data_IF_441796341977
#
_entry.id   IF_441796341977
#
_cell.length_a   1.000
_cell.length_b   1.000
_cell.length_c   1.000
_cell.angle_alpha   90.00
_cell.angle_beta   90.00
_cell.angle_gamma   90.00
#
_symmetry.space_group_name_H-M   'P 1'
#
loop_
_entity.id
_entity.type
_entity.pdbx_description
1 polymer ?
#
# COMPACT_ATOMS: atom_id res chain seq x y z
N UNK A 1 -37.12 -24.17 -35.94
CA UNK A 1 -38.01 -24.08 -36.82
C UNK A 1 -39.93 -23.69 -36.69
N UNK A 2 -40.67 -22.83 -36.33
CA UNK A 2 -41.96 -23.44 -36.62
C UNK A 2 -42.58 -21.71 -36.52
N UNK A 3 -43.55 -22.02 -37.68
CA UNK A 3 -44.18 -20.96 -38.42
C UNK A 3 -44.93 -19.58 -37.98
N UNK A 4 -45.02 -18.84 -38.36
CA UNK A 4 -46.24 -17.36 -37.98
C UNK A 4 -47.54 -18.41 -38.52
N UNK A 5 -48.95 -17.84 -38.04
CA UNK A 5 -50.13 -17.82 -38.78
C UNK A 5 -50.79 -16.47 -38.48
N UNK A 6 -51.50 -15.52 -39.02
CA UNK A 6 -52.63 -14.56 -38.99
C UNK A 6 -53.80 -14.86 -38.88
N UNK A 7 -54.87 -13.90 -39.06
CA UNK A 7 -55.88 -13.78 -39.28
C UNK A 7 -57.10 -14.27 -38.08
N UNK A 8 -58.32 -13.61 -37.79
CA UNK A 8 -58.91 -12.64 -37.97
C UNK A 8 -60.14 -12.74 -37.45
N UNK A 9 -61.40 -11.76 -37.56
CA UNK A 9 -61.11 -10.86 -38.08
C UNK A 9 -62.87 -9.89 -37.92
N UNK A 10 -62.56 -8.76 -36.89
CA UNK A 10 -64.50 -7.76 -37.19
C UNK A 10 -65.50 -8.36 -36.48
N UNK A 11 -66.88 -7.68 -35.92
CA UNK A 11 -66.67 -5.73 -36.44
C UNK A 11 -67.94 -5.87 -35.10
N UNK A 12 -68.17 -4.29 -34.39
CA UNK A 12 -69.17 -3.45 -34.50
C UNK A 12 -70.30 -3.51 -33.17
N UNK A 13 -70.60 -2.40 -32.96
CA UNK A 13 -71.33 -1.66 -33.19
C UNK A 13 -71.45 -0.45 -31.62
N UNK A 14 -71.33 0.84 -32.34
CA UNK A 14 -71.57 2.04 -31.40
C UNK A 14 -72.52 2.28 -30.12
N UNK A 15 -72.31 3.42 -28.89
CA UNK A 15 -73.02 4.74 -29.83
C UNK A 15 -72.25 5.71 -28.27
N UNK A 16 -71.57 6.54 -28.86
CA UNK A 16 -71.89 8.07 -27.97
C UNK A 16 -71.75 8.33 -26.67
N UNK A 17 -71.56 9.97 -26.48
CA UNK A 17 -70.53 11.29 -27.18
C UNK A 17 -70.01 11.90 -25.89
N UNK A 18 -68.97 12.95 -25.90
CA UNK A 18 -68.12 13.10 -27.25
C UNK A 18 -67.30 14.14 -26.77
N UNK A 19 -67.16 15.40 -26.69
CA UNK A 19 -66.72 16.64 -26.05
C UNK A 19 -65.28 16.84 -26.47
N UNK A 20 -64.90 17.20 -27.22
CA UNK A 20 -64.01 18.29 -27.99
C UNK A 20 -62.46 17.66 -27.98
N UNK A 21 -61.63 18.42 -28.92
CA UNK A 21 -60.32 19.16 -29.15
C UNK A 21 -58.98 18.15 -29.14
N UNK A 22 -58.57 17.39 -30.15
CA UNK A 22 -57.27 17.02 -30.05
C UNK A 22 -56.46 18.07 -30.71
N UNK A 23 -55.27 18.33 -30.12
CA UNK A 23 -53.95 18.49 -31.46
C UNK A 23 -52.80 17.90 -30.76
N UNK A 24 -52.07 17.66 -32.02
CA UNK A 24 -50.78 16.53 -31.81
C UNK A 24 -49.63 17.68 -31.47
N UNK A 25 -48.61 16.72 -30.65
CA UNK A 25 -46.84 16.59 -31.26
C UNK A 25 -46.06 17.80 -31.50
N UNK A 26 -44.65 17.65 -31.65
CA UNK A 26 -43.71 17.26 -30.49
C UNK A 26 -42.62 18.72 -29.54
N UNK A 27 -42.49 18.41 -28.64
CA UNK A 27 -41.13 19.70 -28.34
C UNK A 27 -40.21 19.28 -28.30
N UNK A 28 -40.18 20.37 -29.66
CA UNK A 28 -38.03 21.03 -29.79
C UNK A 28 -38.01 22.10 -28.96
N UNK A 29 -36.62 21.57 -28.17
CA UNK A 29 -36.41 22.62 -27.17
C UNK A 29 -35.19 23.18 -27.60
N UNK A 30 -35.45 24.28 -28.05
CA UNK A 30 -34.24 25.17 -28.05
C UNK A 30 -33.99 26.56 -27.54
N UNK A 31 -32.49 26.17 -26.90
CA UNK A 31 -31.68 27.31 -26.67
C UNK A 31 -32.56 28.40 -26.36
N UNK A 32 -32.61 28.67 -25.16
CA UNK A 32 -32.58 30.08 -24.36
C UNK A 32 -32.60 30.39 -22.88
N UNK A 33 -32.00 29.84 -22.25
CA UNK A 33 -31.43 30.10 -20.45
C UNK A 33 -30.08 30.29 -20.24
N UNK A 34 -29.69 31.72 -20.23
CA UNK A 34 -28.53 32.02 -19.55
C UNK A 34 -28.73 32.94 -18.79
N UNK A 35 -27.38 32.74 -18.05
CA UNK A 35 -27.51 33.99 -16.65
C UNK A 35 -28.11 33.47 -15.61
N UNK A 36 -27.67 33.30 -13.77
CA UNK A 36 -26.20 33.44 -13.33
C UNK A 36 -25.91 31.93 -12.74
N UNK A 37 -25.01 31.30 -12.95
CA UNK A 37 -24.42 30.51 -11.79
C UNK A 37 -22.81 31.08 -12.27
N UNK A 38 -22.68 31.85 -10.90
CA UNK A 38 -21.03 32.54 -10.68
C UNK A 38 -20.04 31.51 -10.77
N UNK A 39 -18.88 31.78 -11.49
CA UNK A 39 -18.40 30.40 -11.52
C UNK A 39 -17.62 30.21 -10.57
N UNK A 40 -17.38 28.38 -10.21
CA UNK A 40 -16.42 28.16 -9.29
C UNK A 40 -15.10 27.91 -9.81
N UNK A 41 -13.81 29.04 -9.57
CA UNK A 41 -12.61 28.89 -9.75
C UNK A 41 -11.80 28.07 -9.30
N UNK A 42 -11.35 27.28 -9.88
CA UNK A 42 -10.55 26.06 -9.17
C UNK A 42 -9.36 26.50 -8.09
N UNK A 43 -10.02 27.01 -6.97
CA UNK A 43 -8.53 27.28 -6.13
C UNK A 43 -7.80 26.36 -5.72
N UNK A 44 -6.69 27.10 -5.85
CA UNK A 44 -4.99 25.98 -5.19
C UNK A 44 -5.08 26.09 -4.21
N UNK A 45 -5.76 26.29 -3.37
CA UNK A 45 -6.19 26.33 -1.88
C UNK A 45 -7.54 25.29 -1.00
N UNK A 46 -8.12 24.73 -2.24
CA UNK A 46 -8.68 23.86 -2.65
C UNK A 46 -7.66 22.13 -2.71
N UNK A 47 -6.66 22.16 -3.21
CA UNK A 47 -5.95 20.96 -3.55
C UNK A 47 -5.18 20.71 -2.59
N UNK A 48 -4.68 22.01 -1.97
CA UNK A 48 -3.55 22.30 -0.80
C UNK A 48 -4.13 22.43 0.45
N UNK A 49 -6.07 22.14 0.48
CA UNK A 49 -6.57 21.77 1.43
C UNK A 49 -7.00 20.17 1.56
N UNK A 50 -7.30 19.82 0.68
CA UNK A 50 -7.00 18.26 0.99
C UNK A 50 -5.54 17.58 0.71
N UNK A 51 -5.02 17.85 0.97
CA UNK A 51 -3.44 17.40 0.90
C UNK A 51 -2.92 17.96 2.03
N UNK A 52 -3.44 19.28 2.66
CA UNK A 52 -3.55 19.59 4.09
C UNK A 52 -4.20 19.11 5.00
N UNK A 53 -4.93 18.41 4.62
CA UNK A 53 -6.45 17.51 5.44
C UNK A 53 -5.70 16.43 6.00
N UNK A 54 -5.22 15.57 4.97
CA UNK A 54 -4.18 14.26 4.96
C UNK A 54 -2.96 14.72 6.30
N UNK A 55 -2.46 16.08 5.73
CA UNK A 55 -1.22 16.17 6.76
C UNK A 55 -1.29 17.07 8.09
N UNK A 56 -2.88 17.58 8.07
CA UNK A 56 -2.77 17.78 9.20
C UNK A 56 -3.51 17.70 10.41
N UNK A 57 -4.20 16.43 10.18
CA UNK A 57 -4.59 15.61 11.25
C UNK A 57 -3.89 14.81 11.66
N UNK A 58 -2.68 14.87 11.06
CA UNK A 58 -1.28 13.97 11.25
C UNK A 58 -0.48 14.74 12.39
N UNK A 59 -0.07 16.04 11.90
CA UNK A 59 0.44 17.10 12.62
C UNK A 59 0.18 17.04 14.61
N UNK A 60 -1.69 16.84 14.54
CA UNK A 60 -1.75 17.22 15.82
C UNK A 60 -1.52 15.96 16.61
N UNK A 61 -1.71 14.68 15.93
CA UNK A 61 -1.97 13.53 16.52
C UNK A 61 -0.24 13.33 16.83
N UNK A 62 0.65 13.28 15.84
CA UNK A 62 2.12 13.21 15.97
C UNK A 62 2.95 14.11 16.53
N UNK A 63 2.40 15.06 17.39
CA UNK A 63 3.18 15.49 18.25
C UNK A 63 3.24 15.61 19.95
N UNK A 64 2.65 13.67 20.07
CA UNK A 64 2.63 13.28 20.94
C UNK A 64 3.45 11.72 21.44
N UNK A 65 4.36 11.59 20.48
CA UNK A 65 5.41 10.57 20.48
C UNK A 65 6.24 10.28 21.66
N UNK A 66 6.00 10.74 22.39
CA UNK A 66 6.14 9.80 23.62
C UNK A 66 5.54 8.36 23.47
N UNK A 67 6.01 7.61 23.00
CA UNK A 67 5.45 6.25 22.84
C UNK A 67 6.47 5.49 23.74
N UNK A 68 6.65 5.64 24.74
CA UNK A 68 6.46 4.79 26.01
C UNK A 68 5.53 3.99 25.85
N UNK A 69 5.44 2.67 25.41
CA UNK A 69 4.58 1.90 25.55
C UNK A 69 4.46 1.68 26.77
N UNK A 70 3.53 2.00 27.27
CA UNK A 70 3.00 0.92 29.03
C UNK A 70 3.01 -0.80 28.87
N UNK A 71 4.28 -0.73 28.48
CA UNK A 71 4.32 -2.33 29.30
C UNK A 71 3.78 -2.39 30.50
N UNK A 72 2.63 -2.83 31.00
CA UNK A 72 2.17 -3.02 32.20
C UNK A 72 3.26 -3.75 33.26
N UNK A 73 3.75 -2.80 34.31
CA UNK A 73 4.60 -3.39 34.88
C UNK A 73 3.71 -4.97 35.84
N UNK A 74 3.43 -5.51 35.17
CA UNK A 74 2.33 -6.93 36.01
C UNK A 74 2.58 -7.95 35.50
N UNK A 75 3.96 -7.75 35.27
CA UNK A 75 4.38 -9.60 35.23
C UNK A 75 5.70 -9.27 35.87
N UNK A 76 6.74 -9.47 36.82
CA UNK A 76 8.39 -9.92 36.88
C UNK A 76 8.80 -11.16 36.19
N UNK A 77 8.13 -12.27 36.02
CA UNK A 77 8.70 -12.82 35.16
C UNK A 77 8.35 -12.36 33.78
N UNK A 78 9.33 -12.73 32.34
CA UNK A 78 9.53 -12.98 31.37
C UNK A 78 8.31 -13.77 30.54
N UNK A 79 7.91 -13.09 29.94
CA UNK A 79 6.49 -13.55 29.38
C UNK A 79 6.56 -14.90 28.60
N UNK A 80 5.79 -16.21 28.04
CA UNK A 80 6.39 -17.31 27.33
C UNK A 80 7.02 -16.58 26.09
N UNK A 81 7.87 -17.50 25.64
CA UNK A 81 8.44 -17.44 24.12
C UNK A 81 7.68 -18.67 23.74
N UNK A 82 7.15 -18.13 22.13
CA UNK A 82 6.29 -18.61 21.25
C UNK A 82 7.43 -18.88 19.86
N UNK A 83 8.03 -19.98 19.52
CA UNK A 83 8.53 -20.18 18.18
C UNK A 83 7.50 -20.49 17.44
N UNK A 84 7.64 -19.50 16.21
CA UNK A 84 7.50 -19.64 14.55
C UNK A 84 7.59 -20.08 14.08
N UNK A 85 7.40 -20.46 12.88
CA UNK A 85 7.84 -21.08 11.23
C UNK A 85 7.85 -20.91 10.66
N UNK A 86 8.38 -20.03 9.64
CA UNK A 86 8.32 -18.92 8.40
C UNK A 86 8.75 -19.36 7.19
N UNK A 87 8.05 -19.08 6.15
CA UNK A 87 8.86 -19.39 4.82
C UNK A 87 8.29 -21.26 4.28
N UNK A 88 8.67 -21.19 3.08
CA UNK A 88 8.89 -22.53 2.73
C UNK A 88 10.07 -22.84 3.18
N UNK A 89 11.10 -22.07 3.52
CA UNK A 89 12.54 -22.85 4.28
C UNK A 89 12.59 -23.27 5.62
N UNK A 90 11.07 -22.93 6.46
CA UNK A 90 10.86 -23.15 7.53
C UNK A 90 11.71 -22.51 8.69
N UNK A 91 11.86 -21.27 8.59
CA UNK A 91 12.96 -20.38 9.26
C UNK A 91 12.42 -20.09 10.72
N UNK A 92 12.98 -20.58 11.60
CA UNK A 92 12.65 -20.69 13.04
C UNK A 92 12.74 -18.74 13.40
N UNK A 93 11.56 -18.43 14.03
CA UNK A 93 11.77 -17.17 14.95
C UNK A 93 10.99 -17.49 16.32
N UNK A 94 12.02 -16.46 17.49
CA UNK A 94 11.95 -16.88 18.73
C UNK A 94 11.27 -15.43 19.07
N UNK A 95 9.97 -15.61 19.56
CA UNK A 95 8.92 -13.98 20.05
C UNK A 95 8.44 -13.96 21.26
N UNK A 96 8.71 -13.15 21.83
CA UNK A 96 7.40 -13.17 23.31
C UNK A 96 6.13 -13.00 22.78
N UNK A 97 5.11 -14.01 23.93
CA UNK A 97 3.64 -14.07 23.31
C UNK A 97 3.23 -12.60 23.66
N UNK A 98 3.34 -12.00 24.86
CA UNK A 98 2.97 -10.26 25.07
C UNK A 98 2.74 -9.19 23.97
N UNK A 99 3.91 -9.62 23.07
CA UNK A 99 4.67 -9.11 21.63
C UNK A 99 3.95 -9.29 20.56
N UNK A 100 3.65 -10.76 20.72
CA UNK A 100 2.85 -11.64 19.39
C UNK A 100 1.11 -10.97 19.42
N UNK A 101 0.88 -11.06 20.75
CA UNK A 101 -0.79 -10.91 21.44
C UNK A 101 -0.77 -9.59 20.58
N UNK A 102 -0.10 -8.29 20.43
CA UNK A 102 -0.43 -6.71 20.05
C UNK A 102 -0.87 -7.07 18.90
N UNK A 103 -0.66 -8.32 17.83
CA UNK A 103 -1.44 -8.98 16.48
C UNK A 103 -2.94 -9.29 16.96
N UNK A 104 -3.90 -8.63 16.29
CA UNK A 104 -5.10 -9.46 16.61
C UNK A 104 -4.99 -10.73 16.45
N UNK A 105 -4.40 -10.91 15.28
CA UNK A 105 -4.44 -12.69 14.54
C UNK A 105 -3.70 -13.34 15.57
N UNK A 106 -2.89 -12.92 15.81
CA UNK A 106 -1.72 -14.21 16.95
C UNK A 106 -2.44 -14.05 18.23
N UNK A 107 -3.06 -12.95 18.87
CA UNK A 107 -4.07 -12.73 19.86
C UNK A 107 -4.88 -14.20 19.92
N UNK A 108 -5.50 -14.42 18.97
CA UNK A 108 -6.60 -15.24 18.92
C UNK A 108 -6.18 -16.69 18.35
N UNK A 109 -5.10 -16.79 17.71
CA UNK A 109 -4.61 -17.90 17.77
C UNK A 109 -3.70 -18.74 19.14
N UNK A 110 -3.47 -17.64 20.00
CA UNK A 110 -2.65 -17.85 20.84
C UNK A 110 -3.68 -18.41 21.98
N UNK A 111 -4.86 -17.33 22.21
CA UNK A 111 -5.60 -17.78 22.93
C UNK A 111 -6.43 -19.72 22.61
N UNK A 112 -6.90 -19.67 21.45
CA UNK A 112 -7.18 -20.56 21.03
C UNK A 112 -6.49 -21.55 20.70
N UNK A 113 -5.12 -22.59 20.57
CA UNK A 113 -4.68 -23.46 20.23
C UNK A 113 -3.74 -23.77 21.79
N UNK A 114 -3.61 -22.92 22.88
CA UNK A 114 -2.51 -23.10 23.81
C UNK A 114 -3.36 -23.71 24.97
N UNK A 115 -4.36 -23.97 25.08
CA UNK A 115 -4.82 -24.95 25.75
C UNK A 115 -4.01 -26.37 26.41
N UNK A 116 -3.42 -26.92 25.49
CA UNK A 116 -2.39 -27.80 25.69
C UNK A 116 -0.87 -27.06 25.80
N UNK A 117 -0.79 -27.26 27.22
CA UNK A 117 0.79 -26.40 27.26
C UNK A 117 2.22 -27.35 26.50
N UNK A 118 2.15 -28.42 25.28
CA UNK A 118 3.29 -28.80 25.28
C UNK A 118 4.00 -28.64 24.01
N UNK A 119 3.62 -28.04 23.39
CA UNK A 119 3.89 -27.05 22.15
C UNK A 119 3.75 -26.10 21.28
N UNK A 120 4.29 -24.73 21.86
CA UNK A 120 4.12 -23.25 21.76
C UNK A 120 4.60 -23.58 20.20
N UNK A 121 4.26 -24.06 19.42
CA UNK A 121 4.61 -23.27 17.83
C UNK A 121 3.08 -22.83 16.78
N UNK A 122 3.56 -22.33 16.31
CA UNK A 122 2.99 -21.17 15.26
C UNK A 122 3.72 -21.82 13.68
N UNK A 123 2.88 -21.80 12.97
CA UNK A 123 3.30 -22.13 11.29
C UNK A 123 2.64 -21.14 10.47
N UNK A 124 3.47 -20.34 9.90
CA UNK A 124 3.36 -19.56 8.54
C UNK A 124 3.99 -20.22 6.96
N UNK A 125 3.69 -20.57 6.54
CA UNK A 125 4.54 -21.20 5.64
C UNK A 125 4.13 -20.43 4.40
N UNK A 126 3.23 -19.67 4.02
CA UNK A 126 3.03 -18.43 2.94
C UNK A 126 3.40 -17.14 3.54
N UNK A 127 4.23 -16.85 4.46
CA UNK A 127 4.55 -15.75 4.87
C UNK A 127 6.49 -15.26 4.45
N UNK A 128 6.64 -14.47 3.95
CA UNK A 128 8.23 -14.88 3.94
C UNK A 128 9.09 -14.27 5.21
N UNK A 129 10.30 -14.85 5.31
CA UNK A 129 11.25 -14.26 6.34
C UNK A 129 11.47 -13.14 6.75
N UNK A 130 11.83 -12.26 5.23
CA UNK A 130 12.26 -11.11 5.56
C UNK A 130 10.82 -10.42 5.38
N UNK A 131 9.86 -10.95 5.64
CA UNK A 131 8.63 -9.65 5.74
C UNK A 131 8.50 -10.06 7.04
N UNK A 132 8.18 -11.12 7.36
CA UNK A 132 7.94 -11.32 8.94
C UNK A 132 9.06 -10.74 9.59
N UNK A 133 10.35 -10.58 9.34
CA UNK A 133 11.21 -9.91 10.24
C UNK A 133 11.16 -8.44 10.17
N UNK A 134 10.51 -7.93 9.57
CA UNK A 134 9.73 -6.68 9.87
C UNK A 134 8.75 -6.36 10.67
N UNK A 135 7.80 -7.24 9.84
CA UNK A 135 6.43 -7.55 11.35
C UNK A 135 6.74 -7.56 12.45
N UNK A 136 8.24 -8.51 12.77
CA UNK A 136 8.39 -9.06 14.07
C UNK A 136 9.25 -7.56 14.48
N UNK A 137 10.24 -6.63 14.01
CA UNK A 137 10.98 -5.64 14.60
C UNK A 137 10.22 -4.31 15.08
N UNK A 138 8.56 -4.55 13.92
CA UNK A 138 7.63 -3.28 14.07
C UNK A 138 7.17 -3.64 15.83
N UNK A 139 6.53 -4.58 16.08
CA UNK A 139 6.05 -5.56 17.40
C UNK A 139 6.74 -5.33 18.28
N UNK A 140 8.09 -4.86 18.46
CA UNK A 140 9.13 -4.46 19.25
C UNK A 140 9.73 -3.43 19.50
N UNK A 141 9.25 -2.69 18.57
CA UNK A 141 10.02 -0.85 18.14
C UNK A 141 9.04 0.04 17.69
N UNK A 142 7.83 -0.30 17.17
CA UNK A 142 6.81 0.62 16.72
C UNK A 142 7.25 1.28 15.47
N UNK A 143 8.53 0.43 14.98
CA UNK A 143 9.00 0.88 13.68
C UNK A 143 10.10 -0.02 13.12
N UNK A 144 9.99 -0.70 11.68
CA UNK A 144 11.05 -1.57 11.13
C UNK A 144 12.15 -1.12 10.38
N UNK A 145 12.97 -1.49 10.35
CA UNK A 145 14.32 -1.14 8.97
C UNK A 145 13.74 -1.23 7.76
N UNK A 146 13.88 0.00 7.06
CA UNK A 146 14.97 1.36 7.42
C UNK A 146 13.38 2.20 7.83
N UNK A 147 14.25 2.90 8.99
CA UNK A 147 13.39 4.10 10.46
C UNK A 147 12.92 4.55 8.94
N UNK A 148 12.08 5.68 9.76
CA UNK A 148 11.12 6.45 9.66
C UNK A 148 11.57 8.29 10.37
N UNK A 149 12.67 8.68 9.63
CA UNK A 149 12.90 9.41 10.28
C UNK A 149 12.41 10.92 10.18
N UNK A 150 11.95 11.73 10.87
CA UNK A 150 11.70 13.45 10.68
C UNK A 150 12.48 14.17 10.31
N UNK A 151 13.20 14.96 9.34
CA UNK A 151 13.73 16.05 9.36
C UNK A 151 13.07 17.65 9.66
N UNK A 152 13.49 17.83 11.22
CA UNK A 152 13.18 18.87 11.32
C UNK A 152 12.82 20.01 10.87
N UNK A 153 14.31 20.17 10.35
CA UNK A 153 14.94 21.11 9.77
C UNK A 153 14.07 21.93 8.06
N UNK A 154 14.27 20.48 7.33
CA UNK A 154 12.88 20.57 6.31
C UNK A 154 12.04 20.17 6.29
N UNK A 155 10.99 20.14 7.53
CA UNK A 155 9.86 19.12 8.04
C UNK A 155 9.74 18.51 6.90
N UNK A 156 10.30 17.36 6.28
CA UNK A 156 10.72 16.22 5.88
C UNK A 156 10.73 15.34 6.49
N UNK A 157 9.82 14.04 5.63
CA UNK A 157 10.06 12.62 6.17
C UNK A 157 11.40 12.15 5.31
N UNK A 158 12.04 11.13 6.02
CA UNK A 158 12.99 10.43 4.68
C UNK A 158 13.59 9.09 5.80
N UNK A 159 13.92 8.20 4.96
CA UNK A 159 14.14 6.59 5.53
C UNK A 159 16.11 6.79 5.95
N UNK A 160 15.97 6.26 6.84
CA UNK A 160 17.44 6.27 7.27
C UNK A 160 18.79 5.68 6.54
N UNK A 161 18.44 5.45 5.62
CA UNK A 161 19.45 4.58 4.67
C UNK A 161 19.81 5.99 3.65
N UNK A 162 18.28 6.69 3.35
CA UNK A 162 18.64 8.08 2.38
C UNK A 162 19.51 8.95 2.79
N UNK A 163 20.06 9.08 4.05
CA UNK A 163 20.67 9.77 4.87
C UNK A 163 22.43 9.44 4.01
N UNK A 164 22.79 10.11 3.57
CA UNK A 164 24.49 9.96 2.65
C UNK A 164 25.12 9.73 4.39
N UNK A 165 25.49 8.51 4.50
CA UNK A 165 26.30 7.77 5.54
C UNK A 165 26.66 8.58 6.46
N UNK A 166 25.87 8.80 7.96
CA UNK A 166 26.14 9.20 9.00
C UNK A 166 27.59 8.71 9.59
N UNK A 167 28.93 9.16 9.30
CA UNK A 167 30.15 8.52 9.65
C UNK A 167 30.33 8.16 11.17
N UNK A 168 30.36 7.18 11.46
CA UNK A 168 30.48 6.93 13.63
C UNK A 168 31.90 8.08 12.98
N UNK A 169 32.05 8.88 14.13
CA UNK A 169 33.33 9.49 14.67
C UNK A 169 33.85 8.74 16.41
N UNK A 170 34.91 8.76 15.64
CA UNK A 170 35.85 7.47 16.72
C UNK A 170 36.72 8.15 17.34
N UNK A 171 35.86 9.48 18.17
CA UNK A 171 36.75 10.28 19.12
C UNK A 171 35.89 10.16 20.18
N UNK A 172 37.22 9.06 20.89
CA UNK A 172 37.46 9.07 22.38
C UNK A 172 38.69 8.62 22.78
N UNK A 173 39.92 9.72 22.44
CA UNK A 173 41.00 9.19 23.16
C UNK A 173 42.00 7.79 23.33
N UNK A 174 43.07 7.44 22.92
CA UNK A 174 44.09 6.25 23.08
C UNK A 174 45.13 6.56 24.40
N UNK A 175 45.20 5.97 25.01
CA UNK A 175 46.14 5.58 25.90
C UNK A 175 47.02 4.44 25.84
N UNK A 176 48.22 4.22 25.51
CA UNK A 176 48.94 2.99 25.46
C UNK A 176 49.89 2.56 26.53
N UNK A 177 49.71 1.68 26.62
CA UNK A 177 51.17 0.77 27.58
C UNK A 177 51.55 -0.29 26.62
N UNK A 178 52.35 -0.95 26.34
CA UNK A 178 53.22 -1.85 26.13
C UNK A 178 53.03 -2.99 26.52
N UNK A 179 53.41 -4.11 27.13
CA UNK A 179 54.41 -5.22 26.33
C UNK A 179 54.05 -6.29 26.58
N UNK A 180 55.03 -7.88 26.57
CA UNK A 180 55.09 -8.34 25.02
C UNK A 180 55.05 -9.99 25.62
N UNK A 181 54.68 -10.54 24.23
CA UNK A 181 54.80 -11.93 23.64
C UNK A 181 54.44 -13.17 24.36
N UNK A 182 53.54 -14.16 24.32
CA UNK A 182 53.44 -15.31 23.43
C UNK A 182 52.58 -16.40 23.57
N UNK A 183 52.18 -16.84 21.86
CA UNK A 183 53.19 -17.08 20.94
C UNK A 183 52.03 -18.55 20.29
N UNK A 184 51.96 -18.09 18.59
CA UNK A 184 51.75 -18.71 17.51
C UNK A 184 50.00 -19.07 17.31
N UNK A 185 50.23 -18.52 16.01
CA UNK A 185 48.67 -19.29 15.40
C UNK A 185 48.48 -18.63 14.07
N UNK A 186 49.03 -18.21 13.06
CA UNK A 186 48.43 -18.18 12.38
C UNK A 186 47.62 -19.11 11.34
N UNK A 187 46.30 -18.60 10.43
CA UNK A 187 46.28 -17.62 9.87
C UNK A 187 44.19 -17.40 9.43
N UNK A 188 43.93 -15.89 9.58
CA UNK A 188 42.38 -15.94 8.38
C UNK A 188 41.40 -15.10 8.94
N UNK A 189 41.80 -13.72 8.87
CA UNK A 189 41.00 -12.11 8.44
C UNK A 189 39.79 -11.85 9.75
N UNK A 190 39.90 -11.31 10.80
CA UNK A 190 39.15 -10.71 11.64
C UNK A 190 38.17 -9.92 11.08
N UNK A 191 36.60 -10.55 11.14
CA UNK A 191 35.57 -9.89 9.93
C UNK A 191 35.84 -8.33 9.94
N UNK A 192 35.53 -8.04 9.33
CA UNK A 192 35.28 -6.05 8.48
C UNK A 192 33.58 -6.17 9.38
N UNK A 193 33.74 -5.07 10.15
CA UNK A 193 32.12 -5.07 10.70
C UNK A 193 31.26 -5.11 9.76
N UNK A 194 30.18 -5.59 9.78
CA UNK A 194 29.07 -6.19 9.25
C UNK A 194 28.57 -5.03 9.23
N UNK A 195 28.54 -4.09 8.25
CA UNK A 195 27.29 -2.78 7.78
C UNK A 195 26.45 -3.24 7.54
N UNK A 196 25.14 -3.57 8.46
CA UNK A 196 23.75 -4.07 7.81
C UNK A 196 24.04 -3.94 6.23
N UNK A 197 23.77 -4.60 5.45
CA UNK A 197 23.49 -4.45 4.13
C UNK A 197 22.21 -4.09 4.14
N UNK A 198 21.94 -2.70 3.40
CA UNK A 198 20.48 -1.94 3.01
C UNK A 198 19.74 -2.43 3.02
N UNK A 199 18.73 -2.80 3.38
CA UNK A 199 18.21 -3.68 3.16
C UNK A 199 16.89 -3.34 2.16
N UNK A 200 17.38 -4.40 0.47
CA UNK A 200 16.44 -4.02 -0.61
C UNK A 200 15.34 -3.54 -0.17
N UNK A 201 14.78 -2.56 -1.10
CA UNK A 201 13.25 -2.01 -1.01
C UNK A 201 12.35 -3.44 -1.91
N UNK A 202 12.93 -4.19 -2.24
CA UNK A 202 12.22 -5.25 -2.86
C UNK A 202 12.26 -6.37 -2.04
N UNK A 203 11.75 -7.69 -1.89
CA UNK A 203 11.24 -8.81 -1.82
C UNK A 203 11.05 -9.65 -2.81
N UNK A 204 11.26 -10.91 -3.06
CA UNK A 204 11.11 -12.32 -3.68
C UNK A 204 10.33 -12.64 -2.61
N UNK A 205 8.95 -13.25 -3.65
CA UNK A 205 8.13 -14.11 -3.08
C UNK A 205 8.17 -15.39 -3.37
N UNK A 206 8.16 -16.40 -2.79
CA UNK A 206 8.27 -17.53 -3.37
C UNK A 206 6.90 -17.82 -3.72
N UNK A 207 5.77 -17.77 -3.20
CA UNK A 207 4.84 -18.06 -4.02
C UNK A 207 4.21 -17.62 -5.02
N UNK A 208 4.53 -16.49 -5.68
CA UNK A 208 4.75 -16.14 -6.85
C UNK A 208 5.40 -15.84 -7.79
N UNK A 209 6.82 -16.54 -7.26
CA UNK A 209 8.32 -16.62 -7.95
C UNK A 209 8.65 -15.19 -8.25
N UNK A 210 8.45 -14.06 -7.78
CA UNK A 210 8.57 -12.57 -8.48
C UNK A 210 9.07 -11.81 -7.10
N UNK A 211 9.91 -10.82 -7.66
CA UNK A 211 10.27 -9.64 -6.65
C UNK A 211 9.53 -8.54 -6.72
N UNK A 212 8.59 -7.86 -5.83
CA UNK A 212 7.66 -6.93 -5.42
C UNK A 212 7.99 -5.54 -4.09
N UNK A 213 7.84 -4.89 -4.16
CA UNK A 213 7.81 -3.83 -3.08
C UNK A 213 8.00 -4.63 -1.83
N UNK A 214 9.14 -4.61 -1.08
CA UNK A 214 9.04 -4.97 0.56
C UNK A 214 7.65 -4.71 1.47
N UNK A 215 8.00 -3.20 1.56
CA UNK A 215 6.74 -2.36 1.90
C UNK A 215 5.34 -2.81 1.64
N UNK A 216 4.97 -3.17 1.02
CA UNK A 216 4.15 -3.62 -0.17
C UNK A 216 4.02 -5.22 0.45
N UNK A 217 4.82 -5.99 0.81
CA UNK A 217 4.21 -7.33 0.96
C UNK A 217 4.34 -6.83 2.81
N UNK A 218 4.85 -6.12 3.34
CA UNK A 218 4.82 -6.21 4.72
C UNK A 218 3.26 -5.15 5.19
N UNK A 219 2.88 -4.48 3.63
CA UNK A 219 1.13 -3.77 3.95
C UNK A 219 0.30 -4.84 3.63
N UNK A 220 0.63 -6.23 2.95
CA UNK A 220 -0.62 -7.08 3.12
C UNK A 220 -0.39 -8.06 4.50
N UNK A 221 0.60 -8.07 4.70
CA UNK A 221 0.74 -9.15 5.99
C UNK A 221 0.26 -8.21 7.19
N UNK A 222 0.72 -6.84 7.52
CA UNK A 222 0.03 -6.22 8.53
C UNK A 222 -1.50 -6.12 8.18
N UNK A 223 -2.49 -6.61 7.13
CA UNK A 223 -3.64 -6.17 6.66
C UNK A 223 -4.37 -7.70 7.53
N UNK A 224 -3.20 -8.99 7.05
CA UNK A 224 -3.77 -10.01 7.37
C UNK A 224 -3.69 -10.16 8.81
N UNK A 225 -2.43 -9.62 9.70
CA UNK A 225 -2.59 -9.27 11.26
C UNK A 225 -3.26 -8.89 11.86
N UNK A 226 -4.29 -7.69 11.17
CA UNK A 226 -5.05 -6.43 11.76
C UNK A 226 -4.03 -5.59 12.58
N UNK A 227 -2.96 -5.19 11.63
CA UNK A 227 -1.81 -4.09 12.60
C UNK A 227 -2.07 -2.60 11.31
N UNK A 228 -3.21 -1.71 11.60
CA UNK A 228 -3.56 -0.86 11.22
C UNK A 228 -2.58 0.55 11.07
N UNK A 229 -1.45 0.59 12.17
CA UNK A 229 -0.81 1.76 12.17
C UNK A 229 0.46 0.68 11.26
N UNK A 230 1.05 0.13 11.19
CA UNK A 230 2.05 -0.80 10.37
C UNK A 230 1.08 -0.47 8.78
N UNK A 231 0.41 -1.04 8.46
CA UNK A 231 -0.62 -0.32 7.08
C UNK A 231 -0.16 1.12 6.03
N UNK A 232 -0.43 1.79 7.94
CA UNK A 232 -0.02 3.24 7.45
C UNK A 232 1.65 3.94 7.26
N UNK A 233 2.44 3.00 8.40
CA UNK A 233 3.91 3.34 8.08
C UNK A 233 4.36 3.13 6.73
N UNK A 234 3.95 1.59 6.62
CA UNK A 234 4.31 0.92 5.11
C UNK A 234 4.38 1.62 3.65
N UNK A 235 2.66 2.13 4.20
CA UNK A 235 2.83 2.82 2.82
C UNK A 235 3.42 4.30 2.79
N UNK A 236 3.64 5.34 3.66
CA UNK A 236 4.56 6.02 3.74
C UNK A 236 5.65 6.15 3.43
N UNK A 237 6.34 4.59 3.80
CA UNK A 237 7.70 4.03 3.71
C UNK A 237 7.73 3.80 2.06
N UNK A 238 6.82 3.24 1.56
CA UNK A 238 6.83 3.02 0.11
C UNK A 238 6.74 4.01 -0.81
N UNK A 239 6.26 5.61 -0.37
CA UNK A 239 5.88 6.65 -0.72
C UNK A 239 7.14 7.52 -1.08
N UNK A 240 8.93 7.15 -0.03
CA UNK A 240 9.52 7.73 0.02
C UNK A 240 10.74 6.71 -0.85
N UNK A 241 10.59 5.50 -1.15
CA UNK A 241 11.98 4.17 -1.87
C UNK A 241 11.39 5.26 -3.21
N UNK A 242 12.75 5.52 -3.92
CA UNK A 242 12.91 5.99 -5.44
C UNK A 242 14.46 4.44 -6.02
N UNK A 243 14.37 4.77 -7.47
CA UNK A 243 15.18 3.61 -8.12
C UNK A 243 14.42 2.39 -8.50
N UNK A 244 12.91 2.21 -8.12
CA UNK A 244 12.56 1.09 -8.20
C UNK A 244 11.76 0.97 -9.76
N UNK A 245 12.01 -0.28 -10.66
CA UNK A 245 11.89 -0.43 -11.65
C UNK A 245 9.90 -0.35 -11.35
N UNK A 246 9.28 -0.26 -12.85
CA UNK A 246 8.06 -0.26 -13.45
C UNK A 246 7.88 -1.28 -13.56
N UNK A 247 8.17 -2.67 -13.50
CA UNK A 247 7.43 -3.59 -13.77
C UNK A 247 7.23 -4.19 -12.31
N UNK A 248 8.06 -3.81 -11.16
CA UNK A 248 8.08 -3.89 -9.65
C UNK A 248 7.24 -3.38 -9.11
N UNK A 249 6.97 -2.07 -9.58
CA UNK A 249 5.39 -1.04 -9.16
C UNK A 249 4.34 -1.75 -9.74
N UNK A 250 4.48 -2.19 -10.92
CA UNK A 250 2.68 -2.71 -11.00
C UNK A 250 2.93 -4.17 -10.66
N UNK A 251 3.72 -5.11 -10.67
CA UNK A 251 3.64 -6.45 -10.02
C UNK A 251 3.13 -6.38 -8.05
N UNK A 252 3.84 -5.71 -7.83
CA UNK A 252 3.67 -5.09 -6.48
C UNK A 252 2.36 -4.81 -6.23
N UNK A 253 0.84 -3.62 -7.55
CA UNK A 253 0.53 -2.80 -7.36
C UNK A 253 -1.18 -4.61 -7.46
N UNK A 254 -0.62 -5.39 -8.29
CA UNK A 254 -1.35 -6.79 -8.79
C UNK A 254 -1.28 -7.17 -7.18
N UNK A 255 -0.55 -7.67 -6.83
CA UNK A 255 -0.47 -8.32 -5.48
C UNK A 255 -0.96 -8.18 -4.29
N UNK A 256 -1.38 -6.68 -4.49
CA UNK A 256 -1.95 -5.49 -3.64
C UNK A 256 -3.50 -5.80 -3.99
N UNK A 257 -3.52 -5.54 -4.76
CA UNK A 257 -5.26 -6.19 -5.26
C UNK A 257 -6.01 -7.79 -5.14
N UNK A 258 -4.98 -8.50 -4.85
CA UNK A 258 -5.33 -10.33 -4.77
C UNK A 258 -5.62 -10.01 -3.12
N UNK A 259 -4.40 -9.42 -2.64
CA UNK A 259 -4.24 -9.92 -1.40
C UNK A 259 -5.01 -8.52 0.06
N UNK A 260 -5.43 -7.22 -0.37
CA UNK A 260 -5.76 -6.71 0.32
C UNK A 260 -7.97 -6.59 -0.16
N UNK A 261 -8.84 -6.17 0.79
CA UNK A 261 -10.39 -6.30 0.05
C UNK A 261 -10.35 -4.66 -0.45
N UNK A 262 -11.63 -4.75 -1.16
CA UNK A 262 -11.69 -3.91 -1.85
C UNK A 262 -12.05 -2.28 -0.77
N UNK A 263 -12.49 -2.60 -0.40
CA UNK A 263 -12.30 -1.64 0.86
C UNK A 263 -11.30 -0.17 0.91
N UNK A 264 -9.98 -1.52 0.66
CA UNK A 264 -8.72 -0.84 0.91
C UNK A 264 -8.46 0.17 -0.03
N UNK A 265 -9.17 1.34 -0.45
CA UNK A 265 -9.61 2.52 -1.21
C UNK A 265 -7.95 3.42 -1.06
N UNK A 266 -7.58 3.62 -0.08
CA UNK A 266 -6.14 4.56 -0.27
C UNK A 266 -5.26 3.17 -0.49
N UNK A 267 -4.55 2.46 -0.12
CA UNK A 267 -3.99 1.50 -0.74
C UNK A 267 -3.80 1.88 -2.38
N UNK A 268 -4.99 1.07 -3.22
CA UNK A 268 -5.93 1.23 -4.66
C UNK A 268 -5.06 2.99 -5.07
N UNK A 269 -5.57 4.39 -4.11
CA UNK A 269 -5.78 5.14 -5.31
C UNK A 269 -3.61 5.75 -4.64
N UNK A 270 -3.38 5.05 -4.24
CA UNK A 270 -1.27 5.25 -4.16
C UNK A 270 -1.34 4.65 -4.87
N UNK A 271 -1.48 3.62 -5.24
CA UNK A 271 -0.98 2.63 -6.40
C UNK A 271 -1.46 3.39 -7.79
N UNK A 272 -2.25 3.56 -8.00
CA UNK A 272 -3.35 4.22 -9.31
C UNK A 272 -2.44 6.06 -9.78
N UNK A 273 -2.01 6.63 -8.71
CA UNK A 273 -1.03 7.73 -8.68
C UNK A 273 0.04 7.51 -8.82
N UNK A 274 0.93 6.07 -8.37
CA UNK A 274 2.04 6.34 -8.83
C UNK A 274 2.16 5.71 -9.79
N UNK A 275 1.59 5.00 -10.62
CA UNK A 275 1.71 4.11 -11.72
C UNK A 275 1.22 5.26 -13.05
N UNK A 276 0.52 6.21 -12.63
CA UNK A 276 -0.31 7.16 -13.93
C UNK A 276 1.04 8.03 -13.39
N UNK A 277 1.83 8.87 -12.54
CA UNK A 277 2.83 9.34 -12.45
C UNK A 277 4.25 8.97 -13.46
N UNK A 278 4.25 7.61 -13.14
CA UNK A 278 4.99 6.74 -14.01
C UNK A 278 4.93 6.82 -15.58
N UNK A 279 3.76 7.22 -16.18
CA UNK A 279 3.23 6.74 -17.66
C UNK A 279 3.95 7.21 -18.36
N UNK A 280 4.73 7.69 -18.44
CA UNK A 280 5.80 7.95 -19.25
C UNK A 280 6.97 6.58 -19.53
N UNK A 281 7.43 6.22 -18.50
CA UNK A 281 8.24 5.04 -18.40
C UNK A 281 7.43 3.82 -18.87
N UNK A 282 6.30 3.85 -18.42
CA UNK A 282 4.89 2.37 -19.29
C UNK A 282 4.88 2.67 -20.41
N UNK A 283 4.85 3.81 -20.95
CA UNK A 283 4.50 4.15 -22.06
C UNK A 283 5.95 3.47 -23.34
N UNK A 284 7.13 3.69 -23.03
CA UNK A 284 8.19 3.20 -23.32
C UNK A 284 9.09 2.13 -23.48
N UNK A 285 8.80 1.57 -22.12
CA UNK A 285 9.07 -0.02 -21.79
C UNK A 285 8.02 -0.89 -21.93
N UNK A 286 7.16 -0.74 -22.92
CA UNK A 286 6.14 -1.53 -22.84
C UNK A 286 5.50 -2.79 -22.03
N UNK A 287 6.14 -2.31 -20.60
CA UNK A 287 5.46 -3.23 -19.43
C UNK A 287 3.88 -3.30 -19.09
N UNK A 288 3.44 -2.22 -19.21
CA UNK A 288 2.35 -2.47 -19.01
C UNK A 288 1.38 -3.52 -20.13
N UNK A 289 1.83 -3.53 -21.44
CA UNK A 289 1.37 -4.44 -21.98
C UNK A 289 1.68 -5.72 -21.66
N UNK A 290 2.78 -5.86 -21.18
CA UNK A 290 3.68 -7.01 -21.58
C UNK A 290 2.96 -7.23 -19.68
N UNK A 291 2.27 -7.42 -19.06
CA UNK A 291 2.04 -7.67 -17.75
C UNK A 291 0.68 -7.84 -17.98
N UNK A 292 -0.06 -7.04 -18.94
CA UNK A 292 -1.38 -7.16 -19.23
C UNK A 292 -1.93 -8.64 -19.88
N UNK A 293 -0.79 -9.05 -20.70
CA UNK A 293 -1.02 -10.03 -21.71
C UNK A 293 -0.50 -11.23 -20.99
N UNK A 294 0.17 -10.96 -20.01
CA UNK A 294 0.09 -12.54 -18.78
C UNK A 294 -0.74 -12.67 -17.76
N UNK A 295 -1.51 -11.76 -17.39
CA UNK A 295 -2.70 -11.60 -16.21
C UNK A 295 -3.87 -11.75 -16.55
N UNK A 296 -4.17 -12.55 -17.48
CA UNK A 296 -5.16 -13.12 -18.03
C UNK A 296 -5.72 -13.50 -17.44
N UNK A 297 -5.70 -13.30 -15.92
CA UNK A 297 -6.66 -14.36 -15.08
C UNK A 297 -6.17 -14.61 -13.98
N UNK A 298 -5.94 -14.01 -12.70
CA UNK A 298 -5.30 -14.54 -11.62
C UNK A 298 -3.75 -14.89 -10.80
N UNK A 299 -2.94 -14.54 -11.73
CA UNK A 299 -1.25 -14.66 -11.58
C UNK A 299 -0.57 -14.28 -10.89
N UNK A 300 -1.17 -13.54 -9.51
CA UNK A 300 -1.18 -12.61 -8.40
C UNK A 300 -2.13 -13.31 -7.19
N UNK A 301 -2.89 -13.98 -7.55
CA UNK A 301 -4.13 -14.16 -7.52
C UNK A 301 -5.16 -13.46 -7.37
N UNK A 302 -6.46 -14.21 -6.96
CA UNK A 302 -8.27 -13.83 -7.08
C UNK A 302 -7.87 -12.22 -7.31
N UNK A 303 -8.82 -11.73 -8.70
CA UNK A 303 -8.75 -10.16 -8.44
C UNK A 303 -7.52 -9.53 -8.52
N UNK A 304 -6.18 -9.78 -8.73
CA UNK A 304 -5.67 -9.01 -9.10
C UNK A 304 -5.37 -8.54 -10.74
N UNK A 305 -6.45 -8.80 -11.65
CA UNK A 305 -6.96 -8.16 -13.08
C UNK A 305 -7.81 -6.71 -12.90
N UNK A 306 -8.40 -6.47 -11.62
CA UNK A 306 -8.98 -5.58 -11.63
C UNK A 306 -8.32 -3.88 -11.34
N UNK A 307 -7.11 -4.24 -11.04
CA UNK A 307 -6.14 -3.17 -11.59
C UNK A 307 -5.83 -2.19 -12.59
N UNK A 308 -6.17 -2.82 -13.67
CA UNK A 308 -6.64 -2.60 -15.10
C UNK A 308 -7.63 -1.95 -15.32
N UNK A 309 -8.38 -2.36 -14.74
CA UNK A 309 -9.97 -1.97 -14.82
C UNK A 309 -9.92 -0.15 -14.18
N UNK A 310 -9.67 -0.67 -12.57
CA UNK A 310 -9.46 0.55 -12.02
C UNK A 310 -8.44 1.98 -12.20
N UNK A 311 -7.41 1.53 -13.39
CA UNK A 311 -6.13 1.90 -13.88
C UNK A 311 -6.75 2.88 -15.13
N UNK A 312 -7.68 2.00 -15.63
CA UNK A 312 -8.54 2.63 -17.04
C UNK A 312 -8.98 4.08 -16.58
N UNK A 313 -10.03 3.26 -15.65
CA UNK A 313 -10.79 4.40 -15.34
C UNK A 313 -10.31 5.76 -14.45
N UNK A 314 -9.16 5.61 -13.84
CA UNK A 314 -8.30 6.56 -13.06
C UNK A 314 -7.44 7.25 -14.19
N UNK A 315 -6.86 6.79 -15.18
CA UNK A 315 -6.24 7.29 -16.42
C UNK A 315 -7.49 8.42 -17.10
N UNK A 316 -8.60 7.51 -17.29
CA UNK A 316 -9.84 8.81 -18.24
C UNK A 316 -9.27 9.84 -17.66
N UNK A 317 -9.98 9.55 -16.05
CA UNK A 317 -10.63 10.78 -14.83
C UNK A 317 -9.21 11.88 -15.17
N UNK A 318 -7.80 11.24 -15.05
CA UNK A 318 -6.64 12.41 -14.90
C UNK A 318 -6.48 13.55 -16.19
N UNK A 319 -6.59 12.29 -17.67
CA UNK A 319 -6.49 12.83 -19.10
C UNK A 319 -7.76 13.92 -18.66
N UNK A 320 -8.89 13.89 -18.37
CA UNK A 320 -9.66 14.87 -18.38
C UNK A 320 -9.51 16.22 -17.32
N UNK A 321 -9.36 15.78 -15.91
CA UNK A 321 -8.49 17.26 -15.24
C UNK A 321 -7.66 17.58 -15.96
N UNK A 322 -6.72 16.85 -16.63
CA UNK A 322 -5.39 17.63 -17.50
C UNK A 322 -5.88 18.34 -18.34
N UNK A 323 -6.89 17.82 -19.39
CA UNK A 323 -7.75 18.79 -20.32
C UNK A 323 -8.20 20.15 -19.71
N UNK A 324 -8.87 20.18 -19.09
CA UNK A 324 -9.72 21.23 -18.31
C UNK A 324 -8.54 21.92 -17.36
N UNK A 325 -7.59 21.74 -16.81
CA UNK A 325 -6.41 22.60 -16.56
C UNK A 325 -5.60 23.11 -17.48
N UNK A 326 -5.63 22.34 -18.35
CA UNK A 326 -4.90 23.47 -20.16
C UNK A 326 -5.92 24.14 -20.70
N UNK A 327 -7.49 23.91 -20.61
CA UNK A 327 -8.47 24.78 -21.54
C UNK A 327 -8.32 26.33 -20.48
N UNK A 328 -8.47 25.88 -19.00
CA UNK A 328 -8.48 26.66 -17.82
C UNK A 328 -7.23 28.05 -17.59
N UNK A 329 -6.51 27.78 -18.64
CA UNK A 329 -4.91 28.43 -19.06
C UNK A 329 -5.06 29.17 -20.05
N UNK A 330 -5.53 28.72 -21.21
CA UNK A 330 -5.64 29.74 -22.24
C UNK A 330 -7.10 30.34 -22.49
N UNK A 331 -6.35 31.76 -22.06
CA UNK A 331 -6.94 33.32 -22.28
C UNK A 331 -8.31 33.09 -23.60
N UNK A 332 -9.66 33.31 -23.35
CA UNK A 332 -10.62 33.34 -24.75
C UNK A 332 -10.08 34.40 -24.89
N UNK A 333 -9.75 35.18 -26.00
CA UNK A 333 -9.39 36.42 -26.82
C UNK A 333 -11.16 36.30 -27.41
N UNK A 334 -11.32 37.45 -26.98
CA UNK A 334 -12.61 37.61 -27.26
C UNK A 334 -12.22 38.69 -28.42
#
# INVERSE_FOLDING_TARGET
MFKRSFRGREASTSQREAASSRMDSPHRVDKSARLMRKGSVRDPQKVSKLQRSLNSEDTSRMQGVSMQARINEASLAPSPIVTLVVGAEARLFAAHENVLCQAPFFEKVIRGNFRDAQNKRISLPDEEPEVFSGILEYLYKGDYYPRLLHNKQRNSWELEDSLPNRRVTPQTSPTIHESPNFGGGRAGQPGTPQTPSAVEATVFLAGIGQHILRDTAIYCTAERLGLDELKKLALRKQGLQSGIDVGTILRSAQYCYANTPDSDSRLRAHYLALIIRCRKTFKRSGTMQAEMEKCGGDAYGEGSGKLFFDLFVAMCNHLDDVIEASNARTPKTI
#
